data_IF_421210411517
#
_entry.id   IF_421210411517
#
_cell.length_a   1.000
_cell.length_b   1.000
_cell.length_c   1.000
_cell.angle_alpha   90.00
_cell.angle_beta   90.00
_cell.angle_gamma   90.00
#
_symmetry.space_group_name_H-M   'P 1'
#
loop_
_entity.id
_entity.type
_entity.pdbx_description
1 polymer ?
#
# COMPACT_ATOMS: atom_id res chain seq x y z
N UNK A 1 -65.49 29.65 -9.25
CA UNK A 1 -65.29 28.80 -10.34
C UNK A 1 -64.58 27.86 -9.37
N UNK A 2 -64.96 27.03 -8.42
CA UNK A 2 -63.74 26.35 -8.19
C UNK A 2 -64.19 24.58 -8.78
N UNK A 3 -63.00 24.32 -9.06
CA UNK A 3 -62.99 23.16 -9.76
C UNK A 3 -62.89 21.52 -8.65
N UNK A 4 -63.24 20.87 -8.72
CA UNK A 4 -63.74 19.82 -7.47
C UNK A 4 -62.26 19.22 -7.67
N UNK A 5 -61.44 18.60 -6.69
CA UNK A 5 -60.15 18.06 -6.71
C UNK A 5 -60.96 16.30 -6.76
N UNK A 6 -60.72 16.17 -7.92
CA UNK A 6 -60.66 14.54 -7.81
C UNK A 6 -59.87 13.38 -6.91
N UNK A 7 -60.86 13.52 -5.70
CA UNK A 7 -60.44 12.21 -4.97
C UNK A 7 -60.41 10.57 -6.07
N UNK A 8 -59.08 10.43 -6.34
CA UNK A 8 -59.49 9.14 -6.81
C UNK A 8 -58.95 8.18 -5.83
N UNK A 9 -59.41 7.18 -5.56
CA UNK A 9 -59.33 6.28 -4.67
C UNK A 9 -57.92 5.83 -4.72
N UNK A 10 -56.64 6.25 -3.99
CA UNK A 10 -55.56 5.38 -3.81
C UNK A 10 -55.72 3.83 -3.35
N UNK A 11 -56.08 2.74 -3.88
CA UNK A 11 -56.23 1.40 -3.21
C UNK A 11 -54.66 1.67 -2.48
N UNK A 12 -54.97 1.23 -0.90
CA UNK A 12 -53.26 1.62 -0.59
C UNK A 12 -53.61 -0.01 -0.44
N UNK A 13 -52.58 -0.23 -1.12
CA UNK A 13 -51.81 -1.73 -1.30
C UNK A 13 -50.98 -1.24 -0.12
N UNK A 14 -51.21 -1.97 0.97
CA UNK A 14 -50.48 -1.74 2.63
C UNK A 14 -49.27 -2.85 2.30
N UNK A 15 -48.59 -2.34 1.69
CA UNK A 15 -46.92 -3.23 1.78
C UNK A 15 -46.81 -3.75 3.03
N UNK A 16 -46.39 -5.20 3.61
CA UNK A 16 -46.23 -4.61 4.87
C UNK A 16 -44.61 -4.08 5.11
N UNK A 17 -44.32 -3.52 5.69
CA UNK A 17 -42.98 -2.63 6.15
C UNK A 17 -42.33 -3.83 6.80
N UNK A 18 -42.38 -4.55 7.17
CA UNK A 18 -41.63 -5.55 7.40
C UNK A 18 -41.02 -6.85 6.64
N UNK A 19 -41.47 -7.03 5.49
CA UNK A 19 -41.37 -7.64 3.85
C UNK A 19 -40.48 -6.98 3.24
N UNK A 20 -40.32 -5.79 4.06
CA UNK A 20 -39.39 -4.67 2.84
C UNK A 20 -37.92 -4.40 3.44
N UNK A 21 -38.08 -4.91 4.77
CA UNK A 21 -36.73 -4.98 5.65
C UNK A 21 -35.26 -5.76 5.21
N UNK A 22 -34.56 -5.60 4.65
CA UNK A 22 -33.76 -6.78 4.24
C UNK A 22 -32.33 -7.18 5.04
N UNK A 23 -32.37 -5.69 6.38
CA UNK A 23 -31.31 -6.08 7.03
C UNK A 23 -31.65 -5.49 8.80
N UNK A 24 -31.31 -6.19 9.72
CA UNK A 24 -31.37 -5.99 11.15
C UNK A 24 -30.78 -4.93 11.23
N UNK A 25 -31.41 -3.53 11.98
CA UNK A 25 -30.57 -2.64 12.73
C UNK A 25 -29.14 -3.03 13.73
N UNK A 26 -28.20 -2.93 13.12
CA UNK A 26 -27.01 -2.48 14.03
C UNK A 26 -26.35 -1.53 14.99
N UNK A 27 -27.27 -0.37 14.84
CA UNK A 27 -26.58 1.24 14.95
C UNK A 27 -26.56 0.86 16.40
N UNK A 28 -27.68 0.39 17.48
CA UNK A 28 -27.41 0.29 19.03
C UNK A 28 -26.22 -0.82 19.17
N UNK A 29 -26.18 -1.79 18.86
CA UNK A 29 -25.10 -2.72 19.00
C UNK A 29 -23.94 -2.36 18.44
N UNK A 30 -23.57 -1.46 17.34
CA UNK A 30 -22.31 -0.98 17.30
C UNK A 30 -21.79 0.20 17.90
N UNK A 31 -22.74 1.16 18.85
CA UNK A 31 -22.56 1.51 19.31
C UNK A 31 -21.83 1.14 20.79
N UNK A 32 -22.87 0.30 20.86
CA UNK A 32 -21.86 -0.71 22.82
C UNK A 32 -20.92 -0.91 22.37
N UNK A 33 -20.81 -1.42 21.14
CA UNK A 33 -19.27 -2.43 20.81
C UNK A 33 -18.66 -1.30 21.13
N UNK A 34 -18.38 0.02 20.28
CA UNK A 34 -17.57 1.25 20.03
C UNK A 34 -17.42 1.87 21.57
N UNK A 35 -18.62 2.03 22.80
CA UNK A 35 -18.50 2.39 24.04
C UNK A 35 -17.52 0.81 24.96
N UNK A 36 -18.28 0.46 25.07
CA UNK A 36 -17.14 -1.02 25.48
C UNK A 36 -15.77 -0.84 25.24
N UNK A 37 -15.52 -0.66 23.96
CA UNK A 37 -13.95 -0.55 23.44
C UNK A 37 -13.74 0.45 24.78
N UNK A 38 -13.96 1.69 23.92
CA UNK A 38 -13.59 2.93 24.81
C UNK A 38 -13.68 2.64 26.13
N UNK A 39 -14.61 2.27 27.06
CA UNK A 39 -14.28 2.00 28.66
C UNK A 39 -13.47 1.31 28.59
N UNK A 40 -13.26 0.06 27.85
CA UNK A 40 -12.61 -0.77 28.10
C UNK A 40 -10.92 -0.65 28.33
N UNK A 41 -10.51 0.45 27.49
CA UNK A 41 -9.32 0.78 27.11
C UNK A 41 -8.66 1.69 28.42
N UNK A 42 -9.91 2.59 28.68
CA UNK A 42 -10.20 3.58 29.92
C UNK A 42 -9.80 2.72 30.99
N UNK A 43 -10.61 1.57 31.38
CA UNK A 43 -10.10 0.72 32.46
C UNK A 43 -9.09 -0.32 32.36
N UNK A 44 -8.53 -0.46 31.03
CA UNK A 44 -7.24 -1.64 30.80
C UNK A 44 -6.24 -0.82 31.50
N UNK A 45 -5.83 0.40 31.34
CA UNK A 45 -4.83 1.80 31.49
C UNK A 45 -4.83 1.76 32.85
N UNK A 46 -5.96 1.85 33.43
CA UNK A 46 -6.02 2.57 35.08
C UNK A 46 -5.85 1.30 36.00
N UNK A 47 -6.10 -0.21 35.07
CA UNK A 47 -5.78 -1.07 36.16
C UNK A 47 -4.09 -1.66 35.84
N UNK A 48 -3.68 -1.17 34.80
CA UNK A 48 -2.17 -1.53 34.31
C UNK A 48 -1.36 -0.87 35.25
N UNK A 49 -1.71 0.42 34.88
CA UNK A 49 -0.70 1.24 36.05
C UNK A 49 -0.71 0.91 37.67
N UNK A 50 -2.03 0.93 37.96
CA UNK A 50 -2.25 0.53 39.36
C UNK A 50 -1.74 -0.83 40.11
N UNK A 51 -2.03 -1.98 39.31
CA UNK A 51 -1.17 -2.78 39.38
C UNK A 51 -0.20 -3.05 39.60
N UNK A 52 0.21 -2.39 38.50
CA UNK A 52 2.38 -2.09 38.62
C UNK A 52 2.50 -1.48 39.49
N UNK A 53 1.92 -0.05 39.97
CA UNK A 53 2.28 0.83 41.50
C UNK A 53 2.18 0.33 42.24
N UNK A 54 0.85 -0.94 42.85
CA UNK A 54 1.06 -1.68 44.07
C UNK A 54 2.23 -2.76 44.04
N UNK A 55 2.57 -3.24 42.95
CA UNK A 55 3.38 -4.21 43.13
C UNK A 55 4.62 -3.75 43.29
N UNK A 56 5.19 -2.55 42.74
CA UNK A 56 6.35 -2.00 43.51
C UNK A 56 6.31 -1.59 44.81
N UNK A 57 5.37 -0.81 44.90
CA UNK A 57 5.51 0.09 46.26
C UNK A 57 4.21 0.66 47.22
N UNK A 58 3.50 -0.84 47.42
CA UNK A 58 2.12 -1.01 48.00
C UNK A 58 1.86 0.00 47.41
N UNK A 59 0.85 1.02 48.77
CA UNK A 59 -0.43 1.85 48.57
C UNK A 59 0.12 3.24 48.54
N UNK A 60 1.47 3.44 48.30
CA UNK A 60 2.16 4.98 47.85
C UNK A 60 2.54 4.83 46.42
N UNK A 61 3.42 3.66 45.76
CA UNK A 61 2.66 3.80 44.24
C UNK A 61 1.63 2.97 43.67
N UNK A 62 0.72 3.12 44.35
CA UNK A 62 -0.54 2.89 43.79
C UNK A 62 -0.74 4.36 43.28
N UNK A 63 -0.88 5.41 44.45
CA UNK A 63 -1.22 6.83 44.13
C UNK A 63 -0.31 7.84 42.83
N UNK A 64 1.32 7.27 43.19
CA UNK A 64 1.69 7.63 42.06
C UNK A 64 1.30 7.58 40.57
N UNK A 65 1.14 6.02 40.55
CA UNK A 65 0.96 5.68 39.35
C UNK A 65 -0.77 6.08 38.66
N UNK A 66 -1.58 6.01 39.75
CA UNK A 66 -2.48 6.47 39.18
C UNK A 66 -2.47 7.86 38.29
N UNK A 67 -1.73 9.10 39.20
CA UNK A 67 -1.74 10.27 38.09
C UNK A 67 -0.95 9.85 37.12
N UNK A 68 0.12 8.72 36.73
CA UNK A 68 0.89 8.62 35.41
C UNK A 68 -0.83 8.38 34.68
N UNK A 69 -1.43 7.42 34.86
CA UNK A 69 -2.59 6.87 33.90
C UNK A 69 -3.25 8.01 33.38
N UNK A 70 -3.85 9.33 34.72
CA UNK A 70 -4.12 9.98 34.07
C UNK A 70 -3.96 11.36 33.40
N UNK A 71 -2.41 11.17 33.45
CA UNK A 71 -1.46 12.14 32.15
C UNK A 71 -1.43 11.50 30.67
N UNK A 72 -1.33 10.24 30.70
CA UNK A 72 -1.28 9.50 29.60
C UNK A 72 -2.57 9.39 28.41
N UNK A 73 -3.86 9.24 29.66
CA UNK A 73 -5.09 8.84 28.92
C UNK A 73 -5.68 9.94 28.06
N UNK A 74 -5.72 11.11 28.12
CA UNK A 74 -6.51 12.03 27.51
C UNK A 74 -5.45 12.10 26.06
N UNK A 75 -4.10 12.24 26.05
CA UNK A 75 -3.25 11.77 25.23
C UNK A 75 -3.64 10.68 24.43
N UNK A 76 -3.65 9.35 25.00
CA UNK A 76 -4.04 8.13 24.75
C UNK A 76 -5.37 8.48 24.07
N UNK A 77 -6.21 9.10 24.14
CA UNK A 77 -7.62 9.01 23.62
C UNK A 77 -7.64 9.57 22.33
N UNK A 78 -6.83 10.92 22.67
CA UNK A 78 -6.81 11.77 21.09
C UNK A 78 -6.18 11.07 20.12
N UNK A 79 -5.06 10.39 20.41
CA UNK A 79 -4.17 10.06 19.06
C UNK A 79 -5.11 8.65 18.83
N UNK A 80 -5.99 7.78 19.40
CA UNK A 80 -6.99 6.83 19.58
C UNK A 80 -7.67 7.15 18.41
N UNK A 81 -8.73 8.47 18.86
CA UNK A 81 -9.51 8.85 18.13
C UNK A 81 -9.19 9.02 16.28
N UNK A 82 -7.88 9.88 16.92
CA UNK A 82 -7.39 10.58 15.19
C UNK A 82 -6.96 9.29 14.64
N UNK A 83 -6.55 8.42 15.12
CA UNK A 83 -5.65 7.27 14.16
C UNK A 83 -6.93 6.02 14.10
N UNK A 84 -7.82 5.97 14.04
CA UNK A 84 -8.84 5.65 13.58
C UNK A 84 -9.12 4.17 14.67
N UNK A 85 -8.25 3.85 15.71
CA UNK A 85 -8.22 3.12 16.33
C UNK A 85 -9.74 2.56 16.86
N UNK A 86 -11.28 3.11 16.49
CA UNK A 86 -12.25 3.69 17.04
C UNK A 86 -12.99 3.36 16.11
N UNK A 87 -12.43 3.34 14.86
CA UNK A 87 -13.17 3.22 13.73
C UNK A 87 -14.02 1.87 13.33
N UNK A 88 -14.64 1.57 12.40
CA UNK A 88 -15.74 0.67 12.54
C UNK A 88 -15.03 -0.69 11.08
N UNK A 89 -13.68 -0.15 10.31
CA UNK A 89 -12.51 -0.84 10.03
C UNK A 89 -11.93 -1.46 11.30
N UNK A 90 -11.58 -0.59 12.29
CA UNK A 90 -10.89 -1.73 13.29
C UNK A 90 -11.80 -2.45 14.50
N UNK A 91 -13.05 -2.10 14.39
CA UNK A 91 -14.01 -3.12 14.82
C UNK A 91 -14.20 -4.75 14.38
N UNK A 92 -14.07 -4.18 12.57
CA UNK A 92 -14.41 -5.52 11.94
C UNK A 92 -12.84 -6.20 12.20
N UNK A 93 -11.39 -5.60 11.80
CA UNK A 93 -10.45 -6.26 11.95
C UNK A 93 -9.51 -5.89 13.17
N UNK A 94 -10.07 -6.88 14.48
CA UNK A 94 -9.07 -6.89 15.40
C UNK A 94 -7.42 -6.52 15.44
N UNK A 95 -7.16 -6.94 14.72
CA UNK A 95 -5.65 -6.84 14.74
C UNK A 95 -5.42 -5.53 14.21
N UNK A 96 -5.96 -4.82 13.54
CA UNK A 96 -5.87 -3.49 12.69
C UNK A 96 -6.04 -2.70 13.82
N UNK A 97 -7.50 -2.97 15.02
CA UNK A 97 -7.83 -2.45 16.13
C UNK A 97 -6.76 -2.41 17.54
N UNK A 98 -5.78 -3.41 17.51
CA UNK A 98 -5.05 -3.78 18.13
C UNK A 98 -3.69 -2.77 17.89
N UNK A 99 -3.10 -2.89 16.57
CA UNK A 99 -1.96 -2.50 16.17
C UNK A 99 -2.50 -0.96 16.48
N UNK A 100 -3.53 0.16 16.06
CA UNK A 100 -3.82 1.39 16.14
C UNK A 100 -3.56 1.61 17.70
N UNK A 101 -4.18 1.07 18.73
CA UNK A 101 -4.35 1.48 19.99
C UNK A 101 -3.29 1.50 20.56
N UNK A 102 -1.99 0.23 20.12
CA UNK A 102 -0.60 0.00 20.48
C UNK A 102 0.32 1.36 20.30
N UNK A 103 -0.03 1.71 18.94
CA UNK A 103 0.82 3.25 18.49
C UNK A 103 0.12 4.06 19.02
N UNK A 104 -1.13 4.22 19.49
CA UNK A 104 -1.71 5.83 20.37
C UNK A 104 -0.80 5.27 22.04
N UNK A 105 -0.27 4.40 22.44
CA UNK A 105 0.00 4.13 23.54
C UNK A 105 1.18 4.20 23.78
N UNK A 106 1.90 4.21 22.79
CA UNK A 106 3.51 4.23 22.21
C UNK A 106 4.00 5.78 22.06
N UNK A 107 2.97 6.40 21.46
CA UNK A 107 3.37 7.93 21.05
C UNK A 107 2.72 8.72 22.19
N UNK A 108 1.74 8.07 23.04
CA UNK A 108 1.51 8.73 24.22
C UNK A 108 2.20 8.96 25.16
N UNK A 109 3.22 7.89 25.61
CA UNK A 109 4.10 7.54 26.83
C UNK A 109 5.14 8.40 26.34
N UNK A 110 5.56 8.40 24.52
CA UNK A 110 6.53 8.93 24.90
C UNK A 110 6.27 10.84 24.88
N UNK A 111 4.79 11.42 24.48
CA UNK A 111 5.03 12.48 24.81
C UNK A 111 4.75 12.56 26.57
N UNK A 112 4.40 11.92 27.22
CA UNK A 112 4.30 12.09 28.27
C UNK A 112 5.91 12.08 29.14
N UNK A 113 6.67 11.33 28.61
CA UNK A 113 8.31 10.95 29.28
C UNK A 113 8.70 12.52 28.66
N UNK A 114 8.66 12.63 27.49
CA UNK A 114 9.37 14.15 26.74
C UNK A 114 8.73 14.97 27.59
N UNK A 115 7.41 15.67 27.67
CA UNK A 115 6.76 16.49 28.54
C UNK A 115 7.65 16.93 29.70
N UNK A 116 7.74 15.55 30.68
CA UNK A 116 8.60 15.34 31.74
C UNK A 116 9.96 15.91 32.12
N UNK A 117 10.82 15.10 30.96
CA UNK A 117 12.02 15.57 30.57
C UNK A 117 12.21 17.79 30.23
N UNK A 118 10.91 17.93 29.80
CA UNK A 118 11.25 19.40 29.54
C UNK A 118 10.63 19.86 30.75
N UNK A 119 10.42 19.73 31.86
CA UNK A 119 9.17 20.60 32.95
C UNK A 119 10.34 20.29 33.80
N UNK A 120 10.55 19.09 34.22
CA UNK A 120 11.14 18.78 35.84
C UNK A 120 12.61 18.22 35.01
N UNK A 121 13.81 17.93 34.68
CA UNK A 121 14.88 17.05 34.48
C UNK A 121 15.44 16.29 35.97
N UNK A 122 15.10 16.66 36.91
CA UNK A 122 15.56 16.60 38.26
C UNK A 122 14.84 15.57 39.10
N UNK A 123 13.43 15.65 38.65
CA UNK A 123 12.46 15.24 39.29
C UNK A 123 12.94 13.52 39.34
N UNK A 124 13.19 12.67 40.56
CA UNK A 124 13.22 11.36 40.81
C UNK A 124 11.63 10.84 40.33
N UNK A 125 11.37 10.85 39.45
CA UNK A 125 9.87 10.06 38.96
C UNK A 125 10.26 8.59 38.69
N UNK A 126 9.57 7.82 39.79
CA UNK A 126 9.52 5.99 39.79
C UNK A 126 9.71 5.91 38.27
N UNK A 127 10.84 5.77 38.02
CA UNK A 127 10.95 5.33 36.16
C UNK A 127 10.40 3.83 35.99
N UNK A 128 10.64 3.31 37.05
CA UNK A 128 10.37 1.29 37.13
C UNK A 128 8.60 1.52 37.31
N UNK A 129 7.74 2.31 37.96
CA UNK A 129 6.72 2.73 38.28
C UNK A 129 6.03 2.89 36.68
N UNK A 130 6.11 3.61 36.38
CA UNK A 130 5.89 4.34 35.16
C UNK A 130 6.00 3.54 33.49
N UNK A 131 7.67 3.57 33.52
CA UNK A 131 7.96 2.08 32.74
C UNK A 131 7.17 1.07 32.29
N UNK A 132 7.03 0.16 33.51
CA UNK A 132 5.94 -0.84 33.76
C UNK A 132 4.84 -0.72 33.59
N UNK A 133 4.30 0.70 34.36
CA UNK A 133 3.19 0.65 33.94
C UNK A 133 2.59 0.93 32.71
N UNK A 134 3.34 1.62 31.52
CA UNK A 134 3.41 1.63 30.26
C UNK A 134 3.18 0.01 29.79
N UNK A 135 4.13 -0.56 30.11
CA UNK A 135 4.97 -1.88 29.43
C UNK A 135 3.23 -2.72 29.61
N UNK A 136 2.57 -2.58 30.94
CA UNK A 136 1.81 -3.43 31.54
C UNK A 136 0.31 -2.55 30.69
N UNK A 137 0.20 -1.88 30.64
CA UNK A 137 -0.90 -1.69 29.81
C UNK A 137 -1.06 -1.45 28.08
N UNK A 138 0.18 -1.12 28.02
CA UNK A 138 0.39 -2.09 26.14
C UNK A 138 -0.29 -3.57 26.07
N UNK A 139 0.62 -4.13 26.92
CA UNK A 139 -0.23 -6.02 27.38
C UNK A 139 -1.54 -6.37 27.32
N UNK A 140 -2.13 -5.03 29.09
CA UNK A 140 -3.33 -5.20 28.44
C UNK A 140 -4.87 -4.75 27.91
N UNK A 141 -3.93 -3.65 27.18
CA UNK A 141 -5.24 -3.25 25.78
C UNK A 141 -4.95 -4.03 25.11
N UNK A 142 -4.23 -4.81 24.69
CA UNK A 142 -4.14 -5.71 23.63
C UNK A 142 -4.79 -6.60 23.69
N UNK A 143 -4.47 -7.31 25.41
CA UNK A 143 -5.23 -8.37 25.54
C UNK A 143 -6.84 -7.98 25.46
N UNK A 144 -7.49 -6.83 25.94
CA UNK A 144 -8.71 -7.05 25.86
C UNK A 144 -9.21 -6.73 24.43
N UNK A 145 -9.06 -5.91 23.66
CA UNK A 145 -8.93 -5.48 22.31
C UNK A 145 -9.61 -6.58 21.81
N UNK A 146 -8.34 -7.71 21.58
CA UNK A 146 -8.52 -9.06 21.72
C UNK A 146 -9.29 -9.89 21.76
N UNK A 147 -10.05 -9.96 22.96
CA UNK A 147 -10.99 -10.43 23.75
C UNK A 147 -12.38 -9.92 23.36
N UNK A 148 -12.43 -8.24 22.95
CA UNK A 148 -13.25 -7.82 22.62
C UNK A 148 -14.01 -8.28 21.36
N UNK A 149 -12.75 -8.95 20.49
CA UNK A 149 -13.35 -9.45 19.01
C UNK A 149 -14.08 -10.56 19.46
N UNK A 150 -14.40 -11.31 20.11
CA UNK A 150 -15.20 -11.96 20.46
C UNK A 150 -16.63 -11.39 20.92
N UNK A 151 -16.65 -10.49 21.62
CA UNK A 151 -18.05 -10.01 21.85
C UNK A 151 -18.20 -9.07 21.11
N UNK A 152 -17.79 -8.45 19.73
CA UNK A 152 -18.30 -8.01 18.85
C UNK A 152 -18.84 -8.67 18.20
N UNK A 153 -18.06 -10.48 17.82
CA UNK A 153 -18.60 -10.76 16.89
C UNK A 153 -20.25 -11.89 17.55
N UNK A 154 -20.40 -12.16 18.77
CA UNK A 154 -21.62 -11.96 20.02
C UNK A 154 -22.44 -11.21 19.34
N UNK A 155 -22.09 -10.12 19.31
CA UNK A 155 -23.57 -8.92 19.34
C UNK A 155 -23.50 -8.51 17.99
N UNK A 156 -22.85 -8.45 17.17
CA UNK A 156 -23.23 -7.75 15.89
C UNK A 156 -23.00 -8.96 14.55
N UNK A 157 -22.19 -10.43 14.85
CA UNK A 157 -22.61 -10.98 13.82
C UNK A 157 -20.99 -10.93 12.86
N UNK A 158 -21.15 -12.01 12.16
CA UNK A 158 -19.56 -11.60 11.28
C UNK A 158 -19.50 -10.46 10.57
N UNK A 159 -20.59 -9.51 10.00
CA UNK A 159 -20.56 -8.62 9.39
C UNK A 159 -20.76 -7.41 10.35
N UNK A 160 -19.96 -6.71 10.51
CA UNK A 160 -20.26 -5.67 11.39
C UNK A 160 -21.11 -4.43 10.47
N UNK A 161 -21.14 -3.89 9.02
CA UNK A 161 -21.94 -3.34 8.26
C UNK A 161 -22.82 -4.42 7.67
N UNK A 162 -24.05 -3.98 7.22
CA UNK A 162 -25.21 -4.10 6.29
C UNK A 162 -24.74 -3.66 5.10
N UNK A 163 -24.29 -4.79 4.37
CA UNK A 163 -23.92 -4.65 2.75
C UNK A 163 -24.99 -4.84 1.75
N UNK A 164 -25.39 -4.11 0.70
CA UNK A 164 -26.75 -4.61 -0.18
C UNK A 164 -26.13 -4.62 -1.56
N UNK A 165 -25.95 -5.64 -2.32
CA UNK A 165 -26.27 -5.28 -3.62
C UNK A 165 -27.66 -5.49 -4.43
N UNK A 166 -27.68 -4.08 -5.41
CA UNK A 166 -29.18 -4.38 -5.97
C UNK A 166 -29.00 -4.50 -7.25
N UNK A 167 -29.32 -5.80 -7.77
CA UNK A 167 -29.31 -6.36 -9.46
C UNK A 167 -30.55 -5.85 -10.16
N UNK A 168 -30.53 -4.71 -11.08
CA UNK A 168 -31.06 -3.82 -11.72
C UNK A 168 -30.55 -4.42 -13.24
N UNK A 169 -30.03 -5.31 -13.66
CA UNK A 169 -29.66 -5.87 -15.27
C UNK A 169 -28.33 -5.83 -15.69
N UNK A 170 -27.73 -5.03 -14.59
CA UNK A 170 -25.85 -4.92 -14.75
C UNK A 170 -25.52 -6.08 -14.64
N UNK A 171 -23.92 -5.93 -14.67
CA UNK A 171 -22.78 -6.72 -14.62
C UNK A 171 -22.63 -7.49 -13.42
N UNK A 172 -22.59 -8.93 -12.93
CA UNK A 172 -22.59 -9.61 -12.21
C UNK A 172 -21.51 -9.71 -10.93
N UNK A 173 -22.05 -8.84 -10.25
CA UNK A 173 -20.98 -8.90 -8.89
C UNK A 173 -20.97 -9.57 -7.37
N UNK A 174 -20.57 -10.09 -6.98
CA UNK A 174 -20.08 -11.29 -6.13
C UNK A 174 -19.17 -10.48 -5.10
N UNK A 175 -19.81 -9.88 -3.71
CA UNK A 175 -19.17 -9.63 -2.81
C UNK A 175 -19.51 -10.54 -1.75
N UNK A 176 -18.66 -11.17 -0.37
CA UNK A 176 -18.53 -12.03 0.07
C UNK A 176 -19.84 -11.98 1.42
N UNK A 177 -20.73 -12.07 2.13
CA UNK A 177 -21.23 -11.59 2.85
C UNK A 177 -22.41 -10.77 3.02
N UNK A 178 -22.18 -9.97 1.51
CA UNK A 178 -23.32 -8.92 1.10
C UNK A 178 -24.93 -9.39 0.79
N UNK A 179 -25.93 -8.78 1.25
CA UNK A 179 -26.91 -9.27 0.70
C UNK A 179 -26.88 -9.20 -0.45
N UNK A 180 -28.27 -9.95 -1.44
CA UNK A 180 -27.92 -9.47 -2.96
C UNK A 180 -29.45 -9.31 -3.14
N UNK A 181 -30.43 -8.58 -3.53
CA UNK A 181 -31.50 -8.57 -4.77
C UNK A 181 -31.63 -8.16 -5.36
N UNK A 182 -32.76 -8.45 -6.27
CA UNK A 182 -33.25 -7.86 -7.70
C UNK A 182 -34.20 -6.47 -7.18
N UNK A 183 -33.53 -5.99 -8.51
CA UNK A 183 -34.64 -4.71 -8.64
C UNK A 183 -36.05 -5.36 -9.30
N UNK A 184 -36.06 -5.94 -10.58
CA UNK A 184 -37.31 -6.18 -10.78
C UNK A 184 -38.11 -7.06 -9.87
N UNK A 185 -37.30 -7.89 -8.88
CA UNK A 185 -38.49 -8.84 -8.04
C UNK A 185 -39.01 -8.40 -6.91
N UNK A 186 -38.39 -6.75 -6.60
CA UNK A 186 -38.91 -6.46 -5.58
C UNK A 186 -39.50 -4.91 -6.04
N UNK A 187 -39.89 -4.80 -7.10
CA UNK A 187 -40.85 -3.56 -7.97
C UNK A 187 -39.97 -2.37 -7.99
N UNK A 188 -38.54 -2.26 -7.53
CA UNK A 188 -37.59 -1.08 -7.44
C UNK A 188 -37.14 -0.71 -8.58
N UNK A 189 -37.91 0.97 -8.93
CA UNK A 189 -37.88 1.59 -10.08
C UNK A 189 -36.95 3.40 -9.31
N UNK A 190 -35.79 3.64 -10.43
CA UNK A 190 -34.86 4.97 -9.81
C UNK A 190 -35.98 6.07 -10.59
N UNK A 191 -37.02 5.92 -10.11
CA UNK A 191 -38.09 6.84 -11.00
C UNK A 191 -38.13 8.50 -9.75
N UNK A 192 -37.24 9.37 -10.06
CA UNK A 192 -37.51 10.92 -9.65
C UNK A 192 -37.98 11.67 -9.00
N UNK A 193 -39.30 11.41 -10.24
CA UNK A 193 -40.74 11.80 -10.03
C UNK A 193 -42.12 11.33 -9.53
N UNK A 194 -41.89 9.64 -9.23
CA UNK A 194 -42.29 9.16 -8.45
C UNK A 194 -42.28 9.22 -6.83
N UNK A 195 -42.80 10.03 -5.57
CA UNK A 195 -42.39 9.87 -4.55
C UNK A 195 -42.85 8.20 -3.76
N UNK A 196 -43.58 7.52 -4.23
CA UNK A 196 -43.81 6.19 -3.94
C UNK A 196 -42.85 5.69 -4.23
N UNK A 197 -42.00 5.38 -5.60
CA UNK A 197 -41.22 4.78 -5.42
C UNK A 197 -39.41 5.15 -4.71
N UNK A 198 -39.37 6.27 -4.31
CA UNK A 198 -38.63 7.07 -4.08
C UNK A 198 -38.67 6.26 -2.00
N UNK A 199 -39.72 5.97 -1.81
CA UNK A 199 -40.34 5.35 -0.52
C UNK A 199 -39.74 4.39 -0.36
N UNK A 200 -39.95 3.60 -1.35
CA UNK A 200 -39.90 2.34 -1.28
C UNK A 200 -38.63 1.63 -1.33
N UNK A 201 -38.04 2.25 -2.14
CA UNK A 201 -36.39 2.42 -2.15
C UNK A 201 -35.42 2.64 -0.85
N UNK A 202 -36.66 3.68 0.03
CA UNK A 202 -36.18 4.43 1.16
C UNK A 202 -36.34 3.49 2.18
N UNK A 203 -37.18 2.30 2.10
CA UNK A 203 -38.25 0.87 2.94
C UNK A 203 -36.22 -0.31 3.00
N UNK A 204 -36.15 -0.57 1.78
CA UNK A 204 -35.19 -1.26 1.13
C UNK A 204 -33.70 -0.90 1.89
N UNK A 205 -33.28 0.23 1.59
CA UNK A 205 -32.52 1.03 2.01
C UNK A 205 -31.93 1.33 3.55
N UNK A 206 -32.96 1.17 4.50
CA UNK A 206 -33.43 1.29 5.81
C UNK A 206 -32.42 0.11 6.79
N UNK A 207 -31.43 0.97 7.43
CA UNK A 207 -30.87 -0.36 7.69
C UNK A 207 -29.09 -0.87 7.55
N UNK A 208 -29.26 -0.35 6.19
CA UNK A 208 -28.21 -0.85 5.06
C UNK A 208 -27.21 0.50 5.19
N UNK A 209 -25.64 0.39 5.36
CA UNK A 209 -24.41 1.13 5.13
C UNK A 209 -23.88 1.41 4.15
N UNK A 210 -23.87 0.43 3.55
CA UNK A 210 -23.44 0.13 2.01
C UNK A 210 -24.04 -0.31 0.62
N UNK A 211 -24.49 0.22 0.17
CA UNK A 211 -24.85 0.07 -1.04
C UNK A 211 -24.27 -0.36 -2.62
N UNK A 212 -24.32 -1.34 -3.12
CA UNK A 212 -23.95 -1.45 -4.46
C UNK A 212 -25.22 -1.79 -5.58
N UNK A 213 -24.92 -0.70 -7.22
CA UNK A 213 -25.91 -1.32 -7.96
C UNK A 213 -25.14 -1.59 -8.99
N UNK A 214 -25.94 -2.65 -9.31
CA UNK A 214 -25.44 -2.98 -10.95
C UNK A 214 -26.64 -2.94 -11.68
N UNK A 215 -26.33 -1.97 -12.86
CA UNK A 215 -27.58 -1.43 -13.54
C UNK A 215 -26.90 -0.94 -15.08
N UNK A 216 -27.67 -1.19 -16.33
CA UNK A 216 -27.26 -0.63 -17.52
C UNK A 216 -26.89 0.43 -16.98
N UNK A 217 -25.89 0.91 -17.97
CA UNK A 217 -25.69 2.53 -18.16
C UNK A 217 -26.40 3.86 -18.59
N UNK A 218 -27.53 3.59 -18.84
CA UNK A 218 -28.59 4.21 -19.27
C UNK A 218 -29.37 4.31 -17.80
N UNK A 219 -29.25 3.78 -16.98
CA UNK A 219 -30.20 4.06 -15.47
C UNK A 219 -28.87 4.24 -14.20
N UNK A 220 -27.93 4.36 -14.70
CA UNK A 220 -26.69 5.19 -13.74
C UNK A 220 -26.96 6.20 -13.14
N UNK A 221 -27.27 6.93 -13.77
CA UNK A 221 -27.42 8.56 -13.23
C UNK A 221 -29.01 8.53 -12.11
N UNK A 222 -30.06 7.36 -12.90
CA UNK A 222 -31.10 8.19 -11.73
C UNK A 222 -30.79 7.14 -10.65
N UNK A 223 -30.08 6.23 -10.53
CA UNK A 223 -29.61 5.27 -9.41
C UNK A 223 -28.63 6.54 -8.60
N UNK A 224 -27.61 6.78 -9.27
CA UNK A 224 -26.74 8.28 -8.75
C UNK A 224 -27.38 8.93 -7.74
N UNK A 225 -28.58 9.55 -8.50
CA UNK A 225 -28.85 10.60 -7.57
C UNK A 225 -29.77 10.29 -6.36
N UNK A 226 -30.99 9.12 -6.58
CA UNK A 226 -31.30 8.42 -5.54
C UNK A 226 -30.28 8.05 -4.73
N UNK A 227 -29.31 7.45 -4.62
CA UNK A 227 -28.75 6.91 -3.48
C UNK A 227 -28.16 8.06 -2.98
N UNK A 228 -27.55 9.42 -3.41
CA UNK A 228 -27.36 10.14 -2.88
C UNK A 228 -28.49 10.95 -1.80
N UNK A 229 -29.58 10.82 -2.06
CA UNK A 229 -30.56 11.21 -0.72
C UNK A 229 -31.06 10.53 -0.26
N UNK A 230 -30.57 9.02 0.22
CA UNK A 230 -30.90 8.13 1.02
C UNK A 230 -29.99 7.57 2.07
N UNK A 231 -28.98 8.71 2.47
CA UNK A 231 -28.29 8.87 3.65
C UNK A 231 -27.30 7.28 3.84
N UNK A 232 -27.07 6.58 2.80
CA UNK A 232 -26.01 5.44 2.43
C UNK A 232 -24.62 5.55 2.03
N UNK A 233 -23.74 4.96 1.96
CA UNK A 233 -22.59 4.44 1.43
C UNK A 233 -23.20 4.11 -0.03
N UNK A 234 -23.39 4.78 -0.90
CA UNK A 234 -24.00 4.74 -2.48
C UNK A 234 -23.00 4.93 -3.49
N UNK A 235 -22.83 3.20 -4.09
CA UNK A 235 -22.09 3.27 -5.40
C UNK A 235 -22.70 2.69 -6.57
N UNK A 236 -22.32 2.64 -7.40
CA UNK A 236 -22.95 2.19 -8.85
C UNK A 236 -22.01 1.65 -9.82
N UNK A 237 -22.08 0.96 -9.77
CA UNK A 237 -21.09 -0.32 -10.78
C UNK A 237 -20.99 -0.10 -12.32
N UNK A 238 -19.75 0.31 -12.91
CA UNK A 238 -19.45 0.56 -14.19
C UNK A 238 -17.81 0.09 -14.32
N UNK A 239 -18.55 -1.00 -15.22
CA UNK A 239 -17.09 -1.50 -15.80
C UNK A 239 -15.70 -0.71 -16.52
N UNK A 240 -15.85 0.16 -17.01
CA UNK A 240 -15.30 1.13 -17.72
C UNK A 240 -13.91 1.46 -16.69
N UNK A 241 -14.06 1.68 -15.10
CA UNK A 241 -13.68 1.99 -13.94
C UNK A 241 -12.57 0.82 -14.12
N UNK A 242 -13.09 -0.32 -14.78
CA UNK A 242 -12.34 -1.80 -14.33
C UNK A 242 -11.50 -2.03 -15.72
N UNK A 243 -11.98 -1.75 -16.90
CA UNK A 243 -11.12 -1.78 -18.09
C UNK A 243 -10.01 -0.79 -18.40
N UNK A 244 -10.31 0.76 -17.52
CA UNK A 244 -9.15 1.44 -17.61
C UNK A 244 -7.95 1.94 -16.52
N UNK A 245 -8.59 0.59 -15.55
CA UNK A 245 -8.06 0.43 -14.51
C UNK A 245 -7.75 1.93 -13.40
N UNK A 246 -8.81 2.65 -13.55
CA UNK A 246 -9.19 3.27 -12.54
C UNK A 246 -9.13 3.42 -10.98
N UNK A 247 -7.67 4.46 -10.85
CA UNK A 247 -7.82 4.23 -9.24
C UNK A 247 -8.21 5.19 -8.53
N UNK A 248 -9.58 6.50 -8.95
CA UNK A 248 -10.10 7.06 -8.51
C UNK A 248 -10.62 7.66 -9.57
N UNK A 249 -12.05 8.69 -9.08
CA UNK A 249 -12.16 9.71 -9.54
C UNK A 249 -12.35 10.90 -8.76
N UNK A 250 -12.23 12.06 -9.98
CA UNK A 250 -12.86 13.64 -9.69
C UNK A 250 -13.01 14.33 -10.32
N UNK A 251 -13.71 15.20 -9.93
CA UNK A 251 -14.70 16.18 -10.72
C UNK A 251 -13.96 17.57 -10.90
N UNK A 252 -13.52 18.62 -12.00
CA UNK A 252 -13.16 19.51 -12.47
C UNK A 252 -13.83 20.02 -13.15
N UNK A 253 -14.71 21.22 -12.65
CA UNK A 253 -15.95 21.88 -13.33
C UNK A 253 -17.07 20.82 -13.56
N UNK A 254 -17.51 21.28 -14.99
CA UNK A 254 -18.55 19.68 -15.45
C UNK A 254 -18.20 18.54 -15.52
N UNK A 255 -17.06 18.22 -15.74
CA UNK A 255 -16.40 17.29 -16.31
C UNK A 255 -16.03 16.14 -15.21
N UNK A 256 -16.21 15.02 -15.31
CA UNK A 256 -15.87 13.76 -14.18
C UNK A 256 -14.37 13.33 -14.69
N UNK A 257 -13.14 12.81 -14.26
CA UNK A 257 -12.04 12.57 -14.61
C UNK A 257 -11.78 11.47 -13.95
N UNK A 258 -11.38 10.70 -14.59
CA UNK A 258 -10.92 8.89 -14.05
C UNK A 258 -9.50 9.31 -13.87
N UNK A 259 -8.83 9.07 -12.74
CA UNK A 259 -7.64 8.96 -12.46
C UNK A 259 -7.22 7.47 -12.93
N UNK A 260 -6.51 7.17 -13.89
CA UNK A 260 -6.10 5.91 -14.33
C UNK A 260 -4.49 5.51 -14.00
N UNK A 261 -3.54 6.56 -13.29
CA UNK A 261 -1.85 6.45 -12.69
C UNK A 261 -2.20 7.28 -11.92
N UNK A 262 -1.27 7.08 -10.36
CA UNK A 262 -0.79 7.77 -10.01
C UNK A 262 0.76 6.98 -9.53
N UNK A 263 1.87 8.27 -9.66
CA UNK A 263 3.57 8.06 -9.58
C UNK A 263 3.49 7.00 -8.45
N UNK A 264 4.24 5.66 -8.26
CA UNK A 264 4.23 4.48 -7.23
C UNK A 264 4.94 4.82 -6.18
N UNK A 265 5.76 6.60 -6.12
CA UNK A 265 6.44 7.15 -4.89
C UNK A 265 5.99 8.52 -4.59
N UNK A 266 4.86 9.14 -3.02
CA UNK A 266 4.64 10.24 -2.94
C UNK A 266 6.19 10.96 -3.14
N UNK A 267 5.98 12.27 -2.60
CA UNK A 267 7.24 13.28 -2.56
C UNK A 267 7.90 13.11 -1.39
N UNK A 268 7.77 12.43 -0.14
CA UNK A 268 7.92 11.95 1.18
C UNK A 268 9.11 10.79 0.72
N UNK A 269 8.60 9.58 -0.03
CA UNK A 269 9.32 8.39 -0.20
C UNK A 269 10.47 8.56 -1.50
N UNK A 270 10.30 9.84 -2.03
CA UNK A 270 11.02 10.24 -3.66
C UNK A 270 11.85 10.70 -2.65
N UNK A 271 12.04 11.32 -1.88
CA UNK A 271 13.60 12.09 -0.97
C UNK A 271 13.83 10.88 0.13
N UNK A 272 13.31 10.22 0.80
CA UNK A 272 14.10 9.04 1.55
C UNK A 272 14.99 8.00 0.80
N UNK A 273 14.04 7.67 -0.55
CA UNK A 273 14.63 6.46 -1.69
C UNK A 273 16.18 7.73 -2.28
N UNK A 274 15.81 8.70 -2.25
CA UNK A 274 17.22 9.66 -2.84
C UNK A 274 18.01 9.92 -2.28
N UNK A 275 17.96 10.24 -0.79
CA UNK A 275 19.29 10.24 0.32
C UNK A 275 19.65 9.41 0.69
N UNK A 276 18.90 7.85 0.42
CA UNK A 276 19.25 6.69 0.42
C UNK A 276 20.39 6.07 -0.66
N UNK A 277 19.88 6.35 -1.62
CA UNK A 277 20.66 6.36 -3.02
C UNK A 277 21.54 6.99 -3.06
N UNK A 278 21.64 8.51 -2.88
CA UNK A 278 22.85 9.25 -2.84
C UNK A 278 24.16 8.94 -1.11
N UNK A 279 23.84 8.05 -0.89
CA UNK A 279 24.53 8.68 0.90
C UNK A 279 25.37 6.71 0.65
N UNK A 280 24.27 5.74 0.10
CA UNK A 280 25.01 4.61 -0.33
C UNK A 280 25.81 4.47 -1.55
N UNK A 281 25.72 5.05 -2.55
CA UNK A 281 26.28 4.88 -3.87
C UNK A 281 27.45 5.92 -3.67
N UNK A 282 27.52 7.07 -2.74
CA UNK A 282 28.82 7.76 -2.70
C UNK A 282 29.44 7.15 -1.76
N UNK A 283 29.03 6.50 -0.48
CA UNK A 283 30.09 5.18 0.45
C UNK A 283 30.87 4.51 -0.58
N UNK A 284 29.83 3.76 -1.58
CA UNK A 284 30.28 2.58 -1.80
C UNK A 284 31.72 3.35 -3.22
N UNK A 285 31.17 4.13 -3.77
CA UNK A 285 32.28 4.61 -4.32
C UNK A 285 33.88 5.36 -3.61
N UNK A 286 33.65 5.85 -2.50
CA UNK A 286 34.47 6.28 -1.87
C UNK A 286 35.02 5.48 -1.43
N UNK A 287 34.66 4.20 -0.88
CA UNK A 287 35.28 2.68 -0.50
C UNK A 287 36.06 2.05 -1.44
N UNK A 288 35.05 1.72 -2.78
CA UNK A 288 35.79 0.87 -3.92
C UNK A 288 36.91 1.97 -4.78
N UNK A 289 37.12 3.41 -4.75
CA UNK A 289 38.11 4.24 -5.34
C UNK A 289 39.39 3.53 -5.62
N UNK A 290 40.06 2.75 -4.52
CA UNK A 290 41.49 2.30 -5.22
C UNK A 290 41.24 1.11 -5.95
N UNK A 291 39.91 0.33 -5.93
CA UNK A 291 39.37 -0.46 -6.87
C UNK A 291 39.31 0.18 -8.12
N UNK A 292 38.55 1.00 -8.07
CA UNK A 292 38.22 1.33 -9.51
C UNK A 292 39.11 2.23 -10.44
N UNK A 293 40.17 2.91 -9.37
CA UNK A 293 41.46 3.52 -10.25
C UNK A 293 42.12 2.15 -10.68
N UNK A 294 42.56 1.25 -10.48
CA UNK A 294 43.00 0.20 -10.46
C UNK A 294 42.67 -0.42 -11.78
N UNK A 295 41.13 -0.82 -12.04
CA UNK A 295 40.52 -1.62 -12.87
C UNK A 295 40.67 -0.35 -13.92
N UNK A 296 40.28 1.24 -13.89
CA UNK A 296 40.08 1.56 -14.74
C UNK A 296 41.91 2.38 -15.73
N UNK A 297 42.76 1.74 -15.27
CA UNK A 297 44.31 2.17 -15.38
C UNK A 297 44.50 0.49 -16.59
N UNK A 298 44.02 -0.55 -15.71
CA UNK A 298 44.60 -2.19 -16.11
C UNK A 298 43.75 -1.89 -17.51
N UNK A 299 42.12 -1.48 -17.45
CA UNK A 299 41.34 -1.66 -19.23
C UNK A 299 42.22 -0.22 -19.70
N UNK A 300 42.61 1.23 -19.36
CA UNK A 300 43.53 2.08 -20.16
C UNK A 300 44.14 1.28 -20.81
N UNK A 301 45.32 0.48 -19.77
CA UNK A 301 47.02 0.22 -20.39
C UNK A 301 46.81 -0.91 -21.83
N UNK A 302 45.24 -1.99 -21.18
CA UNK A 302 45.69 -2.83 -22.37
C UNK A 302 45.34 -3.14 -23.72
N UNK A 303 44.65 -1.58 -24.31
CA UNK A 303 44.80 -1.66 -25.30
C UNK A 303 44.78 -0.11 -25.97
N UNK A 304 44.85 1.09 -24.58
CA UNK A 304 45.13 2.66 -24.87
C UNK A 304 43.43 3.02 -25.04
N UNK A 305 42.26 2.53 -25.17
CA UNK A 305 41.31 3.22 -25.53
C UNK A 305 40.12 3.45 -24.21
N UNK A 306 39.03 3.72 -24.66
CA UNK A 306 38.36 4.38 -23.58
C UNK A 306 38.13 3.19 -22.13
N UNK A 307 37.83 3.91 -20.98
CA UNK A 307 37.97 3.20 -19.92
C UNK A 307 36.52 3.04 -19.48
N UNK A 308 35.33 3.40 -19.90
CA UNK A 308 33.99 3.54 -19.93
C UNK A 308 33.64 3.00 -21.10
N UNK A 309 32.93 1.87 -21.39
CA UNK A 309 31.53 2.03 -22.39
C UNK A 309 29.97 2.07 -21.57
N UNK A 310 29.82 3.32 -22.57
CA UNK A 310 28.52 3.41 -22.55
C UNK A 310 27.40 2.76 -23.25
N UNK A 311 26.06 2.64 -23.25
CA UNK A 311 25.39 2.01 -23.18
C UNK A 311 23.79 2.58 -23.14
N UNK A 312 22.71 3.12 -24.00
CA UNK A 312 21.79 3.67 -24.30
C UNK A 312 20.66 3.05 -23.88
N UNK A 313 19.95 2.59 -22.45
CA UNK A 313 18.93 2.03 -21.88
C UNK A 313 17.78 2.68 -21.38
N UNK A 314 16.59 2.32 -21.98
CA UNK A 314 15.16 2.85 -21.03
C UNK A 314 15.47 2.46 -19.87
N UNK A 315 15.08 4.36 -18.96
CA UNK A 315 14.93 4.74 -17.64
C UNK A 315 13.79 4.83 -17.04
N UNK A 316 13.83 5.81 -16.36
CA UNK A 316 12.30 6.22 -15.51
C UNK A 316 11.41 7.27 -16.35
N UNK A 317 10.48 6.96 -16.63
CA UNK A 317 9.23 7.28 -17.30
C UNK A 317 9.07 7.32 -19.03
N UNK A 318 10.20 5.77 -19.38
CA UNK A 318 10.15 5.51 -20.49
C UNK A 318 11.29 6.51 -21.15
N UNK A 319 12.27 7.09 -20.56
CA UNK A 319 13.43 8.01 -21.23
C UNK A 319 14.80 7.58 -21.12
N UNK A 320 14.92 7.91 -22.25
CA UNK A 320 16.53 6.92 -22.61
C UNK A 320 17.49 7.81 -21.50
N UNK A 321 18.56 7.14 -21.13
CA UNK A 321 19.56 7.23 -20.44
C UNK A 321 21.34 6.59 -20.97
N UNK A 322 22.05 7.22 -20.31
CA UNK A 322 23.54 6.54 -21.02
C UNK A 322 23.73 5.80 -19.50
N UNK A 323 23.88 4.26 -19.84
CA UNK A 323 24.38 3.68 -18.60
C UNK A 323 25.95 3.51 -18.72
N UNK A 324 27.07 3.85 -17.71
CA UNK A 324 28.28 3.28 -17.29
C UNK A 324 28.47 2.05 -16.83
N UNK A 325 29.55 1.30 -17.72
CA UNK A 325 29.98 0.25 -17.37
C UNK A 325 31.71 0.45 -17.84
N UNK A 326 32.58 -0.04 -17.15
CA UNK A 326 34.00 -0.45 -17.73
C UNK A 326 33.85 -1.15 -18.75
N UNK A 327 34.97 -0.80 -19.80
CA UNK A 327 34.80 -1.74 -21.41
C UNK A 327 35.30 -3.15 -21.23
N UNK A 328 34.69 -3.93 -21.04
CA UNK A 328 35.29 -5.47 -21.18
C UNK A 328 35.72 -5.76 -22.63
N UNK A 329 35.72 -5.30 -23.49
CA UNK A 329 35.64 -5.47 -24.79
C UNK A 329 36.15 -4.85 -25.87
N UNK A 330 36.86 -5.41 -27.00
CA UNK A 330 37.88 -4.02 -27.81
C UNK A 330 36.55 -3.80 -28.46
N UNK A 331 37.47 -2.59 -28.56
CA UNK A 331 36.76 -1.32 -29.37
C UNK A 331 36.00 -1.41 -30.50
N UNK A 332 36.50 -1.91 -31.77
CA UNK A 332 36.21 -2.40 -33.39
C UNK A 332 34.98 -3.43 -33.17
N UNK A 333 34.76 -4.04 -32.16
CA UNK A 333 33.60 -4.74 -32.76
C UNK A 333 32.21 -4.99 -31.47
N UNK A 334 32.36 -3.52 -30.75
CA UNK A 334 31.26 -3.04 -30.05
C UNK A 334 29.84 -3.17 -30.42
N UNK A 335 29.37 -3.92 -29.65
CA UNK A 335 27.35 -3.56 -30.02
C UNK A 335 27.11 -2.46 -29.36
N UNK A 336 26.93 -1.55 -30.19
CA UNK A 336 26.32 -0.27 -28.85
C UNK A 336 24.59 -0.75 -28.81
N UNK A 337 24.39 -1.18 -29.77
CA UNK A 337 22.75 -1.83 -30.04
C UNK A 337 21.97 -2.15 -28.79
N UNK A 338 23.14 -3.53 -28.43
CA UNK A 338 22.45 -4.57 -27.48
C UNK A 338 21.81 -5.62 -27.66
N UNK A 339 21.93 -5.36 -29.24
CA UNK A 339 21.20 -6.68 -30.14
C UNK A 339 21.62 -8.06 -29.62
N UNK A 340 23.16 -8.21 -29.54
CA UNK A 340 23.77 -9.52 -29.60
C UNK A 340 23.96 -9.71 -27.90
N UNK A 341 23.56 -10.50 -27.23
CA UNK A 341 23.73 -11.34 -26.09
C UNK A 341 25.27 -11.87 -26.02
N UNK A 342 26.04 -11.23 -25.04
CA UNK A 342 28.05 -11.72 -25.10
C UNK A 342 27.45 -12.80 -24.67
N UNK A 343 28.12 -13.86 -25.04
CA UNK A 343 28.26 -15.21 -24.89
C UNK A 343 29.48 -15.46 -23.79
N UNK A 344 29.60 -16.59 -23.16
CA UNK A 344 30.93 -17.23 -22.10
C UNK A 344 32.09 -16.91 -23.05
N UNK A 345 32.53 -17.46 -24.46
CA UNK A 345 33.69 -17.51 -25.23
C UNK A 345 33.69 -16.86 -26.38
N UNK A 346 32.83 -15.27 -25.92
CA UNK A 346 32.71 -14.09 -26.65
C UNK A 346 33.79 -13.91 -27.08
N UNK A 347 34.67 -14.22 -28.38
CA UNK A 347 36.43 -12.99 -28.96
C UNK A 347 36.41 -11.93 -28.56
N UNK A 348 35.45 -11.31 -28.21
CA UNK A 348 35.51 -9.65 -28.48
C UNK A 348 35.77 -9.62 -26.52
N UNK A 349 35.59 -10.55 -26.17
CA UNK A 349 36.29 -10.02 -24.69
C UNK A 349 37.35 -9.83 -24.40
N UNK A 350 38.50 -8.96 -23.73
CA UNK A 350 39.73 -8.97 -23.59
C UNK A 350 40.23 -9.35 -22.37
N UNK A 351 41.30 -9.76 -21.53
CA UNK A 351 41.70 -10.35 -21.09
C UNK A 351 41.19 -9.88 -19.71
N UNK A 352 41.48 -8.70 -19.49
CA UNK A 352 41.20 -7.85 -18.52
C UNK A 352 39.65 -7.74 -18.03
N UNK A 353 38.53 -7.72 -19.40
CA UNK A 353 37.18 -8.00 -19.15
C UNK A 353 36.74 -9.45 -18.81
N UNK A 354 37.27 -10.03 -19.08
CA UNK A 354 36.86 -11.75 -18.71
C UNK A 354 37.09 -11.75 -17.03
N UNK A 355 37.88 -11.05 -16.83
CA UNK A 355 37.93 -11.21 -14.75
C UNK A 355 37.24 -10.08 -14.41
N UNK A 356 36.65 -8.82 -14.78
CA UNK A 356 35.65 -8.07 -14.33
C UNK A 356 34.23 -8.62 -14.92
N UNK A 357 33.92 -8.53 -15.74
CA UNK A 357 32.70 -9.98 -16.15
C UNK A 357 32.52 -10.80 -15.52
N UNK A 358 33.37 -11.68 -14.66
CA UNK A 358 33.35 -12.58 -13.98
C UNK A 358 33.07 -12.29 -12.60
N UNK A 359 33.47 -11.40 -11.96
CA UNK A 359 33.45 -10.30 -10.75
C UNK A 359 32.48 -9.45 -11.12
N UNK A 360 31.61 -9.05 -12.01
CA UNK A 360 30.46 -7.91 -12.07
C UNK A 360 31.40 -6.74 -11.93
N UNK A 361 32.71 -6.62 -11.63
CA UNK A 361 32.56 -5.02 -11.36
C UNK A 361 33.21 -4.20 -12.46
N UNK A 362 33.11 -4.84 -13.61
CA UNK A 362 32.25 -4.24 -14.98
C UNK A 362 31.32 -3.33 -15.02
N UNK A 363 30.49 -3.68 -13.65
CA UNK A 363 28.98 -2.56 -13.51
C UNK A 363 29.34 -2.01 -12.37
N UNK A 364 29.85 -1.89 -11.50
CA UNK A 364 30.95 -0.79 -10.58
C UNK A 364 30.47 1.10 -11.08
N UNK A 365 30.73 1.18 -12.49
CA UNK A 365 30.31 2.28 -12.87
C UNK A 365 29.05 3.27 -13.16
N UNK A 366 28.01 2.07 -12.90
CA UNK A 366 26.39 2.33 -12.49
C UNK A 366 26.50 3.16 -11.82
N UNK A 367 27.21 3.07 -10.37
CA UNK A 367 26.89 3.88 -8.86
C UNK A 367 27.25 5.52 -9.11
N UNK A 368 27.98 5.72 -10.49
CA UNK A 368 28.08 7.04 -10.91
C UNK A 368 26.10 7.50 -11.66
N UNK A 369 25.48 6.57 -12.21
CA UNK A 369 24.36 6.75 -12.66
C UNK A 369 23.21 7.24 -11.79
N UNK A 370 23.59 6.29 -10.34
CA UNK A 370 23.11 6.40 -9.15
C UNK A 370 23.34 8.03 -8.68
N UNK A 371 24.36 8.23 -8.81
CA UNK A 371 24.67 9.79 -7.86
C UNK A 371 24.14 10.65 -9.33
N UNK A 372 24.51 10.59 -10.54
CA UNK A 372 23.85 11.37 -11.27
C UNK A 372 22.58 11.57 -11.48
N UNK A 373 21.35 10.70 -10.72
CA UNK A 373 20.27 10.45 -10.45
C UNK A 373 19.16 9.78 -11.85
N UNK A 374 20.20 8.92 -12.73
CA UNK A 374 19.51 8.08 -13.84
C UNK A 374 19.23 6.20 -13.50
N UNK A 375 19.55 6.27 -11.98
CA UNK A 375 19.24 4.83 -11.64
C UNK A 375 19.48 5.23 -10.21
N UNK A 376 19.02 4.25 -9.86
CA UNK A 376 18.34 4.01 -7.91
C UNK A 376 19.89 2.63 -7.76
N UNK A 377 19.96 2.41 -6.21
CA UNK A 377 20.55 1.29 -5.78
C UNK A 377 19.78 -0.19 -6.05
N UNK A 378 18.32 0.00 -6.07
CA UNK A 378 17.18 -1.14 -5.82
C UNK A 378 16.45 -0.63 -7.25
N UNK A 379 15.99 -0.89 -7.79
CA UNK A 379 15.18 -0.60 -8.81
C UNK A 379 15.05 -2.39 -10.66
N UNK A 380 13.52 -1.85 -11.02
CA UNK A 380 13.82 -2.76 -12.22
C UNK A 380 15.32 -2.64 -13.18
N UNK A 381 16.02 -3.57 -13.31
CA UNK A 381 16.91 -3.78 -13.87
C UNK A 381 16.72 -3.21 -15.53
N UNK A 382 17.90 -2.37 -16.06
CA UNK A 382 17.44 -1.79 -17.33
C UNK A 382 17.71 -2.19 -18.39
N UNK A 383 16.73 -2.99 -19.55
CA UNK A 383 16.75 -3.47 -20.93
C UNK A 383 17.39 -2.75 -21.85
N UNK A 384 17.79 -3.09 -22.57
CA UNK A 384 18.48 -2.49 -23.76
C UNK A 384 17.05 -2.77 -24.93
N UNK A 385 17.11 -1.71 -25.95
CA UNK A 385 15.39 -1.65 -26.51
C UNK A 385 15.59 -2.59 -27.55
N UNK A 386 16.38 -3.49 -27.68
CA UNK A 386 17.02 -4.79 -28.75
C UNK A 386 16.63 -5.77 -27.80
N UNK A 387 16.25 -6.22 -26.68
CA UNK A 387 16.18 -7.24 -25.93
C UNK A 387 15.03 -8.21 -26.52
N UNK A 388 15.45 -9.27 -26.60
CA UNK A 388 14.45 -10.39 -26.89
C UNK A 388 13.74 -11.63 -25.82
N UNK A 389 12.93 -11.84 -25.86
CA UNK A 389 12.32 -13.19 -25.00
C UNK A 389 11.89 -14.16 -25.98
N UNK A 390 12.79 -14.94 -26.01
CA UNK A 390 12.30 -15.91 -27.52
C UNK A 390 12.57 -15.11 -28.64
N UNK A 391 11.75 -15.03 -29.82
CA UNK A 391 11.50 -14.24 -30.88
C UNK A 391 10.96 -12.76 -31.26
N UNK A 392 10.19 -13.01 -29.85
CA UNK A 392 9.57 -11.31 -29.85
C UNK A 392 10.35 -10.17 -28.61
N UNK A 393 10.33 -8.88 -28.84
CA UNK A 393 10.58 -8.09 -28.58
C UNK A 393 10.59 -7.83 -26.71
N UNK A 394 10.39 -7.46 -25.80
CA UNK A 394 10.10 -7.10 -24.21
C UNK A 394 8.73 -7.06 -24.33
N UNK A 395 8.62 -5.73 -25.02
CA UNK A 395 7.52 -4.75 -24.85
C UNK A 395 6.47 -5.57 -26.09
N UNK A 396 6.35 -6.55 -26.24
CA UNK A 396 5.71 -7.43 -27.83
C UNK A 396 5.04 -8.74 -26.37
N UNK A 397 5.68 -8.71 -25.77
CA UNK A 397 5.45 -9.96 -24.85
C UNK A 397 4.32 -9.82 -23.95
N UNK A 398 4.41 -8.72 -23.69
CA UNK A 398 3.06 -7.72 -22.37
C UNK A 398 3.27 -6.28 -22.24
N UNK A 399 2.20 -6.23 -22.95
CA UNK A 399 1.88 -4.19 -22.75
C UNK A 399 2.43 -3.55 -21.27
N UNK A 400 2.27 -4.33 -20.33
CA UNK A 400 2.73 -3.72 -19.09
C UNK A 400 4.28 -3.17 -19.01
N UNK A 401 4.77 -4.14 -19.55
CA UNK A 401 6.42 -4.07 -19.38
C UNK A 401 6.19 -2.20 -19.53
N UNK A 402 5.86 -1.38 -20.15
CA UNK A 402 6.23 -0.13 -20.06
C UNK A 402 6.14 0.51 -18.65
N UNK A 403 5.23 -0.03 -17.90
CA UNK A 403 4.96 0.63 -16.39
C UNK A 403 6.01 0.19 -15.34
N UNK A 404 6.98 -0.79 -15.81
CA UNK A 404 8.25 -0.98 -14.94
C UNK A 404 8.81 0.06 -14.88
N UNK A 405 8.96 1.39 -15.98
CA UNK A 405 9.89 2.21 -15.77
C UNK A 405 9.25 3.19 -15.01
N UNK A 406 8.03 3.09 -14.12
CA UNK A 406 7.31 4.65 -13.48
C UNK A 406 8.36 4.68 -12.21
N UNK A 407 9.33 3.49 -11.63
CA UNK A 407 10.55 4.34 -11.10
C UNK A 407 12.10 4.20 -11.85
N UNK A 408 12.83 4.51 -10.99
CA UNK A 408 14.47 4.57 -11.52
C UNK A 408 14.57 3.24 -11.64
N UNK A 409 15.75 2.75 -13.23
CA UNK A 409 16.27 1.20 -12.99
C UNK A 409 16.99 0.93 -11.83
N UNK A 410 17.48 -0.09 -11.56
CA UNK A 410 18.02 -0.25 -10.48
C UNK A 410 19.77 -1.11 -10.80
N UNK A 411 20.69 -1.11 -9.70
CA UNK A 411 22.04 -1.97 -10.01
C UNK A 411 21.05 -3.08 -9.51
N UNK A 412 20.49 -3.42 -8.47
CA UNK A 412 19.54 -4.27 -8.20
C UNK A 412 18.31 -4.62 -8.18
N UNK A 413 17.35 -5.42 -7.82
CA UNK A 413 16.11 -5.60 -8.20
C UNK A 413 15.79 -6.60 -7.53
N UNK A 414 13.86 -6.87 -7.51
CA UNK A 414 13.37 -7.96 -6.60
C UNK A 414 13.41 -9.18 -7.87
N UNK A 415 13.62 -8.69 -9.17
CA UNK A 415 13.26 -10.41 -10.24
C UNK A 415 14.52 -10.60 -9.89
N UNK A 416 15.53 -9.42 -9.74
CA UNK A 416 17.34 -10.66 -9.75
C UNK A 416 17.26 -11.02 -8.25
N UNK A 417 17.02 -10.86 -7.28
CA UNK A 417 17.42 -11.28 -5.68
C UNK A 417 16.22 -13.17 -5.75
N UNK A 418 14.99 -12.95 -6.85
CA UNK A 418 14.38 -13.94 -7.07
C UNK A 418 15.19 -14.88 -7.91
N UNK A 419 16.10 -14.78 -8.71
CA UNK A 419 16.90 -15.96 -9.77
C UNK A 419 16.29 -15.28 -10.82
N UNK A 420 15.45 -14.26 -11.04
CA UNK A 420 14.98 -13.94 -12.72
C UNK A 420 16.48 -12.99 -13.57
N UNK A 421 17.42 -13.80 -13.14
CA UNK A 421 18.48 -13.30 -13.73
C UNK A 421 19.31 -13.51 -14.94
N UNK A 422 19.14 -13.90 -15.97
CA UNK A 422 19.62 -14.34 -17.22
C UNK A 422 18.93 -13.81 -18.58
N UNK A 423 19.83 -14.98 -19.17
CA UNK A 423 18.69 -15.19 -20.47
C UNK A 423 17.40 -15.36 -20.73
N UNK A 424 16.48 -14.58 -21.43
CA UNK A 424 15.19 -14.69 -21.46
C UNK A 424 14.83 -15.58 -22.78
N UNK A 425 15.11 -17.08 -22.48
CA UNK A 425 14.96 -17.96 -23.72
C UNK A 425 13.91 -17.95 -24.22
N UNK A 426 12.57 -17.81 -23.11
CA UNK A 426 11.61 -18.17 -23.40
C UNK A 426 10.56 -16.89 -22.77
N UNK A 427 9.56 -16.55 -23.25
CA UNK A 427 8.50 -15.13 -23.20
C UNK A 427 7.92 -15.41 -21.50
N UNK A 428 7.72 -16.72 -21.11
CA UNK A 428 7.61 -16.83 -19.83
C UNK A 428 8.84 -16.11 -18.55
N UNK A 429 10.08 -16.37 -18.88
CA UNK A 429 11.00 -15.66 -18.37
C UNK A 429 10.95 -14.33 -17.93
N UNK A 430 10.23 -13.61 -18.62
CA UNK A 430 9.87 -12.34 -19.13
C UNK A 430 8.94 -11.66 -18.29
N UNK A 431 8.07 -12.95 -18.65
CA UNK A 431 6.78 -12.27 -17.67
C UNK A 431 7.15 -12.60 -15.87
N UNK A 432 7.62 -13.48 -15.42
CA UNK A 432 7.92 -13.64 -14.13
C UNK A 432 8.69 -12.62 -14.01
N UNK A 433 9.85 -11.89 -14.29
CA UNK A 433 10.91 -10.82 -14.43
C UNK A 433 10.02 -9.64 -14.06
N UNK A 434 8.85 -9.72 -15.15
CA UNK A 434 7.95 -8.32 -15.25
C UNK A 434 7.38 -8.14 -14.10
N UNK A 435 6.49 -9.40 -13.90
CA UNK A 435 5.82 -9.42 -12.54
C UNK A 435 6.40 -9.38 -11.15
N UNK A 436 7.99 -10.06 -10.78
CA UNK A 436 8.37 -9.60 -9.89
C UNK A 436 8.51 -7.99 -9.93
N UNK A 437 9.15 -7.27 -11.47
CA UNK A 437 9.59 -5.61 -11.13
C UNK A 437 8.30 -4.97 -10.96
N UNK A 438 6.44 -5.52 -11.42
CA UNK A 438 5.40 -4.58 -11.20
C UNK A 438 5.54 -4.95 -9.32
N UNK A 439 5.55 -5.80 -8.86
CA UNK A 439 5.48 -6.32 -7.51
C UNK A 439 6.17 -4.89 -6.69
N UNK A 440 6.96 -4.61 -6.91
CA UNK A 440 8.39 -3.55 -6.52
C UNK A 440 7.76 -2.53 -6.82
N UNK A 441 6.89 -2.19 -7.28
CA UNK A 441 6.72 -1.25 -7.50
C UNK A 441 5.19 -0.51 -6.42
N UNK A 442 4.58 -1.75 -6.81
CA UNK A 442 3.00 -1.33 -5.74
C UNK A 442 3.69 -1.47 -4.20
N UNK A 443 4.20 -2.01 -3.85
CA UNK A 443 4.44 -2.08 -2.67
C UNK A 443 5.98 -1.60 -1.70
N UNK A 444 6.62 -0.71 -2.79
CA UNK A 444 7.89 0.48 -2.09
C UNK A 444 7.97 0.28 -0.82
N UNK A 445 8.89 0.24 0.13
CA UNK A 445 9.26 0.55 1.33
C UNK A 445 11.08 0.86 1.51
N UNK A 446 11.32 1.40 2.47
CA UNK A 446 12.93 1.28 2.72
C UNK A 446 13.36 -0.06 3.09
N UNK A 447 12.76 -0.59 3.85
CA UNK A 447 13.28 -1.57 4.14
C UNK A 447 12.87 -2.76 3.13
N UNK A 448 12.49 -2.76 2.57
CA UNK A 448 12.41 -4.10 0.74
C UNK A 448 13.32 -3.28 0.16
N UNK A 449 14.05 -2.69 -0.44
CA UNK A 449 15.42 -1.88 -0.46
C UNK A 449 16.41 -2.52 0.04
N UNK A 450 16.56 -2.30 1.47
CA UNK A 450 17.87 -2.92 2.36
C UNK A 450 17.65 -4.35 2.44
N UNK A 451 16.22 -5.31 2.53
CA UNK A 451 16.37 -6.38 2.08
C UNK A 451 16.73 -6.86 0.69
N UNK A 452 16.63 -6.58 -0.44
CA UNK A 452 16.85 -6.80 -1.69
C UNK A 452 18.66 -6.15 -1.25
N UNK A 453 19.22 -5.62 -0.88
CA UNK A 453 20.20 -5.36 -1.16
C UNK A 453 21.12 -6.70 -0.23
N UNK A 454 21.06 -6.75 0.97
CA UNK A 454 21.41 -7.88 1.70
C UNK A 454 21.17 -8.78 0.86
N UNK A 455 20.20 -9.36 0.40
CA UNK A 455 19.67 -10.44 -0.69
C UNK A 455 20.76 -10.47 -1.87
N UNK A 456 21.14 -9.39 -2.75
CA UNK A 456 22.03 -9.19 -3.55
C UNK A 456 23.48 -9.51 -2.94
N UNK A 457 23.63 -8.69 -1.84
CA UNK A 457 24.80 -9.81 -1.38
C UNK A 457 25.39 -11.20 -1.14
N UNK A 458 24.18 -11.43 -0.87
CA UNK A 458 24.42 -13.25 -0.36
C UNK A 458 24.28 -13.76 -2.03
N UNK A 459 23.65 -13.54 -3.04
CA UNK A 459 23.87 -13.46 -4.20
C UNK A 459 24.98 -13.76 -5.08
N UNK A 460 26.21 -13.03 -5.01
CA UNK A 460 26.99 -12.43 -5.34
C UNK A 460 28.07 -13.27 -5.45
N UNK A 461 27.84 -13.50 -3.16
CA UNK A 461 28.82 -15.05 -2.89
C UNK A 461 28.80 -15.90 -3.25
N UNK A 462 27.76 -16.35 -3.96
CA UNK A 462 27.02 -17.84 -4.81
C UNK A 462 28.10 -17.81 -6.05
N UNK A 463 28.55 -19.22 -6.17
CA UNK A 463 29.27 -19.74 -7.20
C UNK A 463 27.73 -19.45 -9.02
N UNK A 464 26.97 -19.35 -8.91
CA UNK A 464 25.62 -18.81 -9.50
C UNK A 464 25.74 -17.69 -10.68
N UNK A 465 26.82 -16.83 -10.53
CA UNK A 465 26.59 -15.66 -11.10
C UNK A 465 27.18 -15.25 -11.98
N UNK A 466 26.22 -16.70 -13.28
CA UNK A 466 26.61 -16.74 -15.09
C UNK A 466 25.17 -17.05 -15.29
#
# INVERSE_FOLDING_TARGET
>A
MNAPFATGALAKERIDIDDLLVAPSLERRRLQCYLSLVVGDIVSIFIAFAATGYILAGMQGLGESLVHAQLILPIFLTLALYNGAYSTASLQDGWKGVFRGLVAIVIAVFVVVFVQFLIRPDADVSRSGFNGGALAAMAVVAWMRLQLRSFVRWRCGDNIINELIIDDGGPQVQLRGAIRISAAGMGLRPNLNDPNALDRIGLVLRNIDRVIVSCPAGRRAEWAMMLKGANVDGEVLDDEVARLGAQGARVVGKHGLLMVSAGPLGLRDRAVKRLFDVAFAGGAILALSPLLIVVALAVKLQDGGSVFFTQRRMGRGNRFFNMYKFRSMTQSLGDATGSVSASKDDLRITRVGRFIRRTSIDELPQLFNVLLGDMSLVGPRPHATGSLAGDKLFWEVDLRYWQRHSLKPGLSGLAQVRGFRGATDHESDLVNRLQADLEYLEGWTIMRDLQIIFLTMRVLVHDRAF
#
